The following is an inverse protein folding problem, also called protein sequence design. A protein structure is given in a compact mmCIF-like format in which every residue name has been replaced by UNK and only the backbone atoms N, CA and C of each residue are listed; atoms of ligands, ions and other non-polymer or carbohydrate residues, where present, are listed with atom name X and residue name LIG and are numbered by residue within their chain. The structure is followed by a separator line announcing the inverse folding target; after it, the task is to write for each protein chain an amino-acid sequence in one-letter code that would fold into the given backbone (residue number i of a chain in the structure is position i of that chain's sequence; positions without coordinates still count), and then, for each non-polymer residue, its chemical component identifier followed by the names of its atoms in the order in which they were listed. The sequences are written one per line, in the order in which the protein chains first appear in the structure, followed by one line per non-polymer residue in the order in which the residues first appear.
data_IF_680242357732
#
_entry.id   IF_680242357732
#
_cell.length_a   1.000
_cell.length_b   1.000
_cell.length_c   1.000
_cell.angle_alpha   90.00
_cell.angle_beta   90.00
_cell.angle_gamma   90.00
#
_symmetry.space_group_name_H-M   'P 1'
#
loop_
_entity.id
_entity.type
_entity.pdbx_description
1 polymer ?
#
# COMPACT_ATOMS: atom_id res chain seq x y z
N UNK A 1 0.17 16.04 -7.90
CA UNK A 1 -0.85 14.21 -8.66
C UNK A 1 0.10 13.00 -6.81
N UNK A 2 1.16 13.10 -7.26
CA UNK A 2 1.65 11.85 -6.34
C UNK A 2 1.20 11.95 -4.88
N UNK A 3 1.75 13.14 -4.21
CA UNK A 3 1.31 13.42 -3.12
C UNK A 3 -0.08 13.44 -2.49
N UNK A 4 -1.05 13.57 -3.73
CA UNK A 4 -2.54 13.71 -3.72
C UNK A 4 -3.05 12.56 -3.72
N UNK A 5 -2.19 11.31 -4.18
CA UNK A 5 -3.05 9.92 -4.07
C UNK A 5 -2.49 9.51 -2.90
N UNK A 6 -0.89 9.51 -2.57
CA UNK A 6 -0.57 9.35 -1.04
C UNK A 6 -1.30 9.41 -0.01
N UNK A 7 -1.73 11.09 -0.16
CA UNK A 7 -2.80 11.40 1.12
C UNK A 7 -4.29 10.74 1.19
N UNK A 8 -4.48 10.44 0.38
CA UNK A 8 -6.08 9.63 0.06
C UNK A 8 -5.70 8.22 0.18
N UNK A 9 -4.76 7.63 -0.31
CA UNK A 9 -4.80 6.26 0.50
C UNK A 9 -4.39 6.27 1.79
N UNK A 10 -3.63 6.94 2.19
CA UNK A 10 -2.79 6.90 3.77
C UNK A 10 -4.23 7.46 4.50
N UNK A 11 -4.62 8.23 3.98
CA UNK A 11 -6.00 8.81 5.18
C UNK A 11 -6.95 8.06 5.48
N UNK A 12 -6.83 7.17 3.49
CA UNK A 12 -8.33 5.93 4.03
C UNK A 12 -7.74 4.86 5.13
N UNK A 13 -6.43 4.58 4.74
CA UNK A 13 -6.07 3.60 5.83
C UNK A 13 -5.78 3.71 6.93
N UNK A 14 -5.61 4.97 7.26
CA UNK A 14 -5.52 5.30 8.82
C UNK A 14 -6.69 5.49 9.65
N UNK A 15 -7.70 5.94 9.18
CA UNK A 15 -8.76 5.97 9.38
C UNK A 15 -10.07 4.55 8.72
N UNK A 16 -9.82 3.91 8.22
CA UNK A 16 -10.55 2.55 8.01
C UNK A 16 -10.72 1.70 9.15
N UNK A 17 -12.03 1.28 9.24
CA UNK A 17 -12.21 0.25 10.55
C UNK A 17 -13.94 -0.20 10.02
N UNK A 18 -13.89 -1.56 9.86
CA UNK A 18 -14.91 -2.45 9.58
C UNK A 18 -15.04 -3.89 10.76
N UNK A 19 -16.21 -3.24 10.80
CA UNK A 19 -17.13 -4.58 11.91
C UNK A 19 -15.81 -4.65 13.47
N UNK A 20 -15.46 -3.50 13.85
CA UNK A 20 -15.00 -2.69 15.33
C UNK A 20 -13.30 -3.29 14.70
N UNK A 21 -12.44 -3.92 13.76
CA UNK A 21 -11.49 -3.93 13.22
C UNK A 21 -10.89 -2.65 12.46
N UNK A 22 -9.98 -2.43 12.75
CA UNK A 22 -8.64 -1.27 12.48
C UNK A 22 -8.01 -2.06 10.50
N UNK A 23 -8.25 -1.14 9.73
CA UNK A 23 -7.38 -2.06 8.62
C UNK A 23 -6.08 -1.95 8.86
N UNK A 24 -5.16 -1.56 9.42
CA UNK A 24 -3.88 -1.59 9.64
C UNK A 24 -3.55 -2.31 11.00
N UNK A 25 -2.62 -3.28 11.09
CA UNK A 25 -2.02 -4.02 11.85
C UNK A 25 -0.46 -3.65 12.40
N UNK A 26 -0.25 -4.20 13.47
CA UNK A 26 1.00 -4.18 13.23
C UNK A 26 1.81 -5.69 13.02
N UNK A 27 3.20 -5.55 12.35
CA UNK A 27 4.09 -6.75 12.70
C UNK A 27 4.20 -8.24 14.02
N UNK A 28 4.37 -8.98 14.01
CA UNK A 28 4.62 -9.44 15.00
C UNK A 28 5.55 -9.65 15.68
N UNK A 29 7.04 -9.14 14.74
CA UNK A 29 8.05 -8.70 15.43
C UNK A 29 8.39 -7.27 15.08
N UNK A 30 8.92 -6.63 15.73
CA UNK A 30 9.08 -5.40 15.31
C UNK A 30 10.31 -5.62 14.17
N UNK A 31 10.11 -4.03 13.43
CA UNK A 31 11.63 -4.05 12.75
C UNK A 31 11.90 -5.13 11.67
N UNK A 32 11.00 -6.30 11.60
CA UNK A 32 10.81 -7.02 10.67
C UNK A 32 9.87 -7.56 10.08
N UNK A 33 9.82 -8.21 8.61
CA UNK A 33 8.33 -8.22 7.92
C UNK A 33 8.83 -9.70 7.73
N UNK A 34 7.84 -10.85 8.31
CA UNK A 34 8.00 -12.20 8.24
C UNK A 34 6.68 -13.11 7.35
N UNK A 35 7.15 -13.51 6.91
CA UNK A 35 5.68 -14.44 5.91
C UNK A 35 4.23 -14.69 6.65
N UNK A 36 4.93 -15.00 8.23
CA UNK A 36 3.63 -14.99 9.03
C UNK A 36 2.54 -13.56 9.18
N UNK A 37 3.20 -12.44 8.89
CA UNK A 37 2.57 -11.05 8.50
C UNK A 37 1.83 -10.97 7.59
N UNK A 38 2.25 -11.39 6.50
CA UNK A 38 1.12 -11.68 4.74
C UNK A 38 0.40 -12.23 5.38
N UNK A 39 0.41 -13.74 5.57
CA UNK A 39 -0.77 -14.03 5.71
C UNK A 39 -1.39 -13.85 7.25
N UNK A 40 -1.34 -13.09 8.29
CA UNK A 40 -1.70 -12.03 8.72
C UNK A 40 -2.73 -11.19 8.32
N UNK A 41 -1.93 -10.32 7.47
CA UNK A 41 -2.62 -9.16 6.51
C UNK A 41 -3.40 -10.25 5.09
N UNK A 42 -3.32 -11.01 4.96
CA UNK A 42 -4.81 -11.43 3.67
C UNK A 42 -5.63 -12.26 4.54
N UNK A 43 -5.61 -12.38 5.91
CA UNK A 43 -6.81 -13.03 7.05
C UNK A 43 -6.89 -11.74 7.54
N UNK A 44 -6.81 -11.13 7.86
CA UNK A 44 -7.24 -9.27 8.05
C UNK A 44 -8.16 -8.64 6.67
N UNK A 45 -7.54 -8.97 5.45
CA UNK A 45 -8.30 -8.37 4.08
C UNK A 45 -9.47 -9.22 4.00
N UNK A 46 -9.32 -10.59 4.07
CA UNK A 46 -10.81 -11.19 4.29
C UNK A 46 -11.81 -11.29 5.30
N UNK A 47 -11.65 -10.72 6.41
CA UNK A 47 -12.30 -10.48 7.32
C UNK A 47 -12.65 -9.21 7.35
N UNK A 48 -11.99 -7.88 6.66
CA UNK A 48 -12.86 -7.13 6.49
C UNK A 48 -13.58 -7.07 5.15
N UNK A 49 -13.14 -8.03 4.00
CA UNK A 49 -13.97 -7.83 3.15
C UNK A 49 -15.14 -9.27 3.50
N UNK A 50 -15.45 -10.24 4.49
CA UNK A 50 -16.54 -10.71 5.03
C UNK A 50 -17.84 -10.16 4.83
N UNK A 51 -18.07 -9.41 4.50
CA UNK A 51 -19.43 -8.59 4.79
C UNK A 51 -20.28 -9.12 3.43
N UNK A 52 -21.23 -9.98 4.08
CA UNK A 52 -22.36 -10.45 3.11
C UNK A 52 -22.86 -9.13 2.24
N UNK A 53 -22.74 -9.14 0.92
CA UNK A 53 -23.36 -8.66 -0.01
C UNK A 53 -24.43 -9.69 -0.98
N UNK A 54 -25.01 -10.58 -0.61
CA UNK A 54 -25.74 -11.18 -0.90
C UNK A 54 -25.66 -12.07 -2.79
N UNK A 55 -23.82 -11.75 -2.89
CA UNK A 55 -23.67 -12.62 -3.61
C UNK A 55 -22.79 -13.72 -3.59
N UNK A 56 -22.82 -14.88 -4.79
CA UNK A 56 -22.31 -16.47 -4.45
C UNK A 56 -21.17 -16.39 -4.25
N UNK A 57 -21.70 -17.54 -3.57
CA UNK A 57 -19.79 -18.50 -3.12
C UNK A 57 -19.00 -17.95 -3.87
N UNK A 58 -18.78 -17.94 -5.66
CA UNK A 58 -17.98 -17.65 -6.36
C UNK A 58 -17.43 -16.24 -6.07
N UNK A 59 -18.48 -15.17 -5.84
CA UNK A 59 -17.74 -13.91 -6.06
C UNK A 59 -17.20 -13.71 -5.04
N UNK A 60 -16.54 -14.43 -3.81
CA UNK A 60 -16.14 -13.98 -2.57
C UNK A 60 -14.63 -14.85 -2.78
N UNK A 61 -14.41 -15.44 -3.71
CA UNK A 61 -13.10 -15.76 -3.53
C UNK A 61 -12.19 -14.50 -3.91
N UNK A 62 -12.37 -13.50 -3.80
CA UNK A 62 -10.98 -12.26 -3.69
C UNK A 62 -10.44 -12.82 -2.46
N UNK A 63 -8.97 -12.72 -2.67
CA UNK A 63 -7.40 -12.98 -2.05
C UNK A 63 -8.10 -11.59 -0.74
N UNK A 64 -8.54 -10.21 -1.49
CA UNK A 64 -8.80 -9.50 -0.43
C UNK A 64 -7.84 -8.63 -0.53
N UNK A 65 -6.21 -8.91 -1.17
CA UNK A 65 -5.47 -7.67 -1.81
C UNK A 65 -5.00 -8.48 -3.03
N UNK A 66 -5.15 -8.02 -4.28
CA UNK A 66 -4.01 -8.01 -5.54
C UNK A 66 -2.82 -7.60 -5.72
N UNK A 67 -2.76 -6.53 -5.36
CA UNK A 67 -1.15 -5.71 -5.26
C UNK A 67 -0.65 -5.16 -3.37
N UNK A 68 0.79 -5.29 -3.41
CA UNK A 68 1.61 -4.27 -2.20
C UNK A 68 2.36 -3.83 -2.51
N UNK A 69 2.11 -2.16 -1.81
CA UNK A 69 3.12 -1.04 -2.17
C UNK A 69 3.75 -1.55 -0.50
N UNK A 70 4.91 -1.41 -1.29
CA UNK A 70 6.16 -2.02 -0.58
C UNK A 70 7.48 -1.00 -0.35
N UNK A 71 8.23 -0.66 0.52
CA UNK A 71 9.34 -0.39 0.40
C UNK A 71 10.78 -0.97 -0.04
N UNK A 72 11.96 -0.50 -0.63
CA UNK A 72 12.90 -1.46 -1.09
C UNK A 72 13.38 -2.13 0.41
N UNK A 73 13.53 -1.53 1.47
CA UNK A 73 13.64 -2.44 2.30
C UNK A 73 13.07 -3.89 2.69
N UNK A 74 11.58 -3.83 2.44
CA UNK A 74 10.52 -4.82 3.05
C UNK A 74 11.16 -5.59 1.15
N UNK A 75 11.46 -4.83 0.37
CA UNK A 75 11.69 -5.79 -1.01
C UNK A 75 13.16 -6.77 -0.47
N UNK A 76 14.21 -6.27 0.21
CA UNK A 76 15.02 -6.78 0.76
C UNK A 76 14.73 -7.96 1.56
N UNK A 77 13.46 -7.52 2.76
CA UNK A 77 13.53 -8.99 3.13
C UNK A 77 13.01 -10.11 2.85
N UNK A 78 11.69 -9.97 1.65
CA UNK A 78 11.67 -10.76 0.65
C UNK A 78 12.23 -11.10 0.29
N UNK A 79 13.24 -10.91 -0.38
CA UNK A 79 14.50 -11.43 -0.49
C UNK A 79 15.46 -12.14 0.66
N UNK A 80 15.32 -12.10 1.80
CA UNK A 80 16.28 -12.68 2.53
C UNK A 80 15.49 -13.99 3.11
N UNK A 81 14.16 -13.73 2.95
CA UNK A 81 12.90 -15.10 2.74
C UNK A 81 13.26 -16.37 2.21
N UNK A 82 13.99 -16.30 1.25
CA UNK A 82 14.28 -17.16 -0.15
C UNK A 82 15.73 -17.60 0.64
N UNK A 83 16.92 -17.17 1.75
CA UNK A 83 17.63 -17.86 2.07
C UNK A 83 17.07 -18.25 3.25
N UNK A 84 16.71 -17.56 3.99
CA UNK A 84 16.05 -18.70 5.45
C UNK A 84 15.15 -19.45 5.55
N UNK A 85 15.35 -20.78 5.85
CA UNK A 85 14.23 -21.88 5.53
C UNK A 85 12.75 -20.90 6.38
N UNK A 86 11.79 -21.36 5.20
CA UNK A 86 10.72 -20.48 5.73
C UNK A 86 10.02 -21.21 6.40
N UNK A 87 10.53 -22.41 7.07
CA UNK A 87 9.55 -23.52 8.17
C UNK A 87 10.75 -24.10 9.35
N UNK A 88 10.32 -22.78 9.91
CA UNK A 88 11.49 -22.75 11.13
C UNK A 88 10.43 -23.45 12.55
N UNK A 89 9.40 -24.21 12.37
CA UNK A 89 8.86 -24.73 13.42
C UNK A 89 9.40 -26.24 13.94
N UNK A 90 10.51 -26.06 14.20
CA UNK A 90 10.58 -26.91 15.23
C UNK A 90 12.71 -26.86 15.52
N UNK A 91 12.99 -25.62 15.33
CA UNK A 91 14.15 -25.39 15.53
C UNK A 91 15.52 -25.57 14.39
N UNK A 92 15.30 -26.14 14.02
CA UNK A 92 16.31 -27.04 12.77
C UNK A 92 15.97 -25.74 11.43
N UNK A 93 17.12 -25.08 11.56
CA UNK A 93 17.36 -23.76 11.32
C UNK A 93 17.88 -23.84 9.57
N UNK A 94 18.02 -25.23 9.30
CA UNK A 94 18.93 -25.56 7.75
C UNK A 94 18.73 -26.35 6.65
N UNK A 95 16.95 -26.08 6.41
CA UNK A 95 15.70 -26.48 5.84
C UNK A 95 15.75 -25.41 4.76
N UNK A 96 16.79 -25.36 3.73
CA UNK A 96 16.60 -24.56 2.55
C UNK A 96 14.90 -23.88 1.95
N UNK A 97 14.63 -22.99 1.61
CA UNK A 97 13.39 -22.94 1.03
C UNK A 97 13.19 -24.10 -0.19
N UNK A 98 12.26 -24.43 -0.61
CA UNK A 98 11.65 -25.23 -1.56
C UNK A 98 12.42 -24.56 -3.06
N UNK A 99 12.75 -25.38 -3.81
CA UNK A 99 13.27 -24.66 -5.34
C UNK A 99 12.24 -23.41 -5.84
N UNK A 100 11.39 -24.33 -6.12
CA UNK A 100 9.65 -23.31 -6.46
C UNK A 100 10.03 -22.01 -5.79
N UNK A 101 10.40 -21.75 -4.46
CA UNK A 101 9.88 -20.52 -3.71
C UNK A 101 11.30 -19.75 -3.83
N UNK A 102 12.47 -20.54 -3.90
CA UNK A 102 13.82 -19.83 -4.74
C UNK A 102 13.74 -19.23 -5.96
N UNK A 103 13.40 -20.73 -6.65
CA UNK A 103 13.20 -19.90 -8.43
C UNK A 103 12.19 -18.44 -8.33
N UNK A 104 11.25 -18.06 -7.67
CA UNK A 104 10.09 -17.70 -7.42
C UNK A 104 11.26 -16.36 -7.51
N UNK A 105 11.46 -16.00 -6.10
CA UNK A 105 12.49 -14.72 -6.08
C UNK A 105 14.03 -14.42 -6.47
N UNK A 106 14.41 -15.79 -6.96
CA UNK A 106 15.60 -15.26 -8.06
C UNK A 106 15.67 -15.54 -9.42
N UNK A 107 14.16 -15.78 -10.39
CA UNK A 107 14.17 -15.48 -11.42
C UNK A 107 13.49 -13.97 -12.07
N UNK A 108 12.89 -13.36 -11.12
CA UNK A 108 12.56 -12.16 -10.90
C UNK A 108 13.56 -10.88 -10.31
N UNK A 109 14.31 -10.21 -11.71
CA UNK A 109 15.17 -9.26 -11.02
C UNK A 109 14.22 -7.99 -10.07
N UNK A 110 13.45 -8.08 -9.97
CA UNK A 110 12.73 -7.62 -8.84
C UNK A 110 11.53 -8.29 -8.44
N UNK A 111 10.86 -8.64 -7.17
CA UNK A 111 9.89 -9.65 -6.75
C UNK A 111 8.61 -9.18 -7.51
N UNK A 112 8.12 -9.13 -8.93
CA UNK A 112 6.97 -8.81 -9.51
C UNK A 112 5.69 -9.55 -9.00
N UNK A 113 5.94 -10.30 -8.12
CA UNK A 113 4.44 -11.41 -7.92
C UNK A 113 5.14 -12.31 -6.59
N UNK A 114 4.40 -12.22 -5.64
CA UNK A 114 5.06 -13.51 -4.45
C UNK A 114 3.63 -13.54 -3.44
N UNK A 115 3.32 -14.61 -3.19
CA UNK A 115 2.24 -15.60 -3.19
C UNK A 115 0.95 -15.14 -4.10
N UNK A 116 1.02 -14.91 -4.95
CA UNK A 116 0.23 -14.46 -5.82
C UNK A 116 -0.69 -12.87 -5.69
N UNK A 117 0.63 -12.58 -5.23
CA UNK A 117 -0.05 -10.64 -5.54
C UNK A 117 1.27 -9.85 -5.81
N UNK A 118 0.96 -9.27 -6.69
CA UNK A 118 1.68 -8.33 -7.20
C UNK A 118 2.39 -7.14 -5.98
N UNK A 119 3.84 -7.16 -6.28
CA UNK A 119 4.81 -6.48 -6.00
C UNK A 119 4.94 -4.83 -6.47
N UNK A 120 4.49 -3.90 -6.31
CA UNK A 120 4.95 -2.44 -6.05
C UNK A 120 6.31 -2.03 -5.43
N UNK A 121 6.99 -1.87 -5.82
CA UNK A 121 8.26 -0.93 -5.22
C UNK A 121 7.99 0.27 -4.92
N UNK A 122 8.39 1.30 -3.85
CA UNK A 122 7.91 2.31 -3.81
C UNK A 122 9.11 3.44 -3.21
N UNK A 123 10.16 3.98 -3.65
CA UNK A 123 11.29 4.59 -3.01
C UNK A 123 10.65 5.51 -2.38
N UNK A 124 10.00 6.01 -2.29
CA UNK A 124 8.77 7.10 -1.66
C UNK A 124 8.26 6.56 -0.25
N UNK A 125 8.54 5.19 0.04
CA UNK A 125 8.23 4.23 0.72
C UNK A 125 9.41 3.78 1.54
N UNK A 126 9.22 3.45 3.67
CA UNK A 126 10.43 3.50 3.96
C UNK A 126 10.17 4.46 4.94
N UNK A 127 11.19 4.28 6.13
CA UNK A 127 11.81 4.86 7.40
C UNK A 127 12.03 5.76 7.02
N UNK A 128 10.91 6.90 7.14
CA UNK A 128 11.75 8.70 7.31
C UNK A 128 11.51 9.13 5.42
N UNK A 129 10.83 8.01 5.09
CA UNK A 129 10.17 8.17 3.78
C UNK A 129 9.02 9.08 3.13
N UNK A 130 8.96 9.71 2.53
CA UNK A 130 7.81 10.69 1.99
C UNK A 130 6.38 9.76 2.44
N UNK A 131 6.08 9.29 1.93
CA UNK A 131 4.74 8.32 2.60
C UNK A 131 4.44 7.98 3.98
N UNK A 132 5.68 7.84 4.57
CA UNK A 132 5.97 7.10 5.67
C UNK A 132 5.33 8.60 6.69
N UNK A 133 5.61 9.71 6.36
CA UNK A 133 5.81 10.90 6.94
C UNK A 133 4.09 10.94 6.47
N UNK A 134 3.55 11.05 5.31
CA UNK A 134 2.36 11.43 5.19
C UNK A 134 0.92 10.44 6.19
N UNK A 135 1.69 9.32 6.27
CA UNK A 135 0.54 8.31 6.92
C UNK A 135 0.61 8.82 9.09
N UNK A 136 2.33 9.04 8.90
CA UNK A 136 2.67 9.10 10.22
C UNK A 136 1.64 11.02 10.66
N UNK A 137 1.42 12.06 10.00
CA UNK A 137 0.56 13.28 9.98
C UNK A 137 -0.87 13.13 10.10
N UNK A 138 -1.30 11.63 9.07
CA UNK A 138 -2.75 11.35 9.21
C UNK A 138 -3.23 10.93 10.34
N UNK A 139 -2.21 9.40 10.60
CA UNK A 139 -2.68 8.55 11.71
C UNK A 139 -2.60 9.62 13.49
N UNK A 140 -1.70 10.21 13.27
CA UNK A 140 -1.24 11.03 14.48
C UNK A 140 -1.86 10.40 15.53
N UNK A 141 -2.16 10.43 16.69
CA UNK A 141 -2.38 9.23 17.83
C UNK A 141 -3.14 8.67 17.71
N UNK A 142 -3.45 8.23 17.14
CA UNK A 142 -3.71 7.04 16.41
C UNK A 142 -3.39 5.37 16.60
N UNK A 143 -3.40 4.64 18.16
CA UNK A 143 -2.76 3.57 17.85
C UNK A 143 -3.36 2.26 16.93
N UNK A 144 -2.69 1.30 16.35
CA UNK A 144 -3.39 0.10 15.81
C UNK A 144 -2.58 -0.85 16.88
N UNK A 145 -3.68 -2.19 17.21
CA UNK A 145 -2.98 -3.07 17.16
C UNK A 145 -2.11 -4.33 16.55
N UNK A 146 -1.65 -4.87 17.39
CA UNK A 146 -0.55 -5.75 17.02
C UNK A 146 -1.83 -6.87 16.53
N UNK A 147 -0.48 -8.09 15.59
CA UNK A 147 -1.03 -8.91 14.66
C UNK A 147 -2.35 -9.40 15.10
N UNK A 148 -3.01 -9.83 14.37
CA UNK A 148 -4.37 -10.48 14.89
C UNK A 148 -4.14 -11.64 15.44
N UNK A 149 -4.52 -11.64 16.73
CA UNK A 149 -4.83 -12.60 17.31
C UNK A 149 -3.33 -12.80 18.21
N UNK A 150 -2.63 -12.02 18.53
CA UNK A 150 -1.20 -12.15 19.12
C UNK A 150 -1.45 -11.33 20.76
N UNK A 151 -2.31 -10.44 20.91
CA UNK A 151 -2.72 -10.43 21.78
C UNK A 151 -1.72 -8.84 22.30
N UNK A 152 -1.12 -8.24 21.71
CA UNK A 152 0.07 -7.42 22.02
C UNK A 152 -0.20 -5.57 21.83
N UNK A 153 0.12 -4.85 22.80
CA UNK A 153 -0.50 -3.66 23.20
C UNK A 153 -0.37 -2.71 21.91
N UNK A 154 -1.55 -1.78 21.54
CA UNK A 154 -1.59 -1.39 20.46
C UNK A 154 -0.72 -0.02 21.29
N UNK A 155 -0.02 0.51 19.70
CA UNK A 155 0.79 1.93 20.05
C UNK A 155 0.50 2.35 18.75
N UNK A 156 0.86 3.47 18.64
CA UNK A 156 1.14 4.86 17.40
C UNK A 156 1.81 4.79 16.72
N UNK A 157 1.73 4.94 15.42
CA UNK A 157 2.92 4.67 14.40
C UNK A 157 4.26 5.63 14.90
N UNK A 158 5.17 5.59 14.43
CA UNK A 158 6.62 6.25 14.55
C UNK A 158 7.45 6.79 13.25
N UNK A 159 7.21 7.58 12.63
CA UNK A 159 7.83 7.71 11.17
C UNK A 159 9.37 7.49 11.26
N UNK A 160 9.92 7.40 12.08
CA UNK A 160 11.70 7.65 12.65
C UNK A 160 12.44 5.93 12.65
N UNK A 161 10.86 5.18 12.87
CA UNK A 161 11.68 3.74 13.41
C UNK A 161 10.61 2.75 12.46
N UNK A 162 9.69 3.11 12.26
CA UNK A 162 8.90 2.12 11.48
C UNK A 162 8.54 2.68 10.47
N UNK A 163 8.08 1.28 9.31
CA UNK A 163 7.06 2.08 7.88
C UNK A 163 6.13 1.02 7.86
N UNK A 164 5.26 1.40 6.89
CA UNK A 164 3.98 1.16 6.26
C UNK A 164 4.31 0.47 5.16
N UNK A 165 3.46 -0.75 5.02
CA UNK A 165 3.04 -1.47 4.05
C UNK A 165 1.58 -1.41 3.30
N UNK A 166 1.51 -1.18 2.22
CA UNK A 166 -0.19 -1.17 2.32
C UNK A 166 -0.44 -1.96 0.99
N UNK A 167 -1.50 -3.04 1.50
CA UNK A 167 -1.71 -4.28 0.50
C UNK A 167 -3.25 -3.39 -0.31
N UNK A 168 -3.40 -3.46 -1.22
CA UNK A 168 -4.44 -2.95 -1.88
C UNK A 168 -5.37 -4.11 -2.97
N UNK A 169 -6.70 -4.29 -3.09
CA UNK A 169 -7.37 -4.86 -3.80
C UNK A 169 -7.68 -3.94 -4.97
N UNK A 170 -7.07 -3.76 -6.25
CA UNK A 170 -7.43 -3.07 -7.49
C UNK A 170 -8.53 -4.01 -8.15
N UNK A 171 -8.57 -5.02 -7.97
CA UNK A 171 -10.08 -5.90 -8.71
C UNK A 171 -11.02 -5.11 -8.65
N UNK A 172 -11.06 -4.27 -7.66
CA UNK A 172 -12.62 -3.25 -7.29
C UNK A 172 -11.80 -2.06 -7.74
N UNK A 173 -13.17 -1.49 -8.56
CA UNK A 173 -13.22 -0.01 -9.07
C UNK A 173 -13.50 1.16 -7.72
N UNK A 174 -12.76 0.94 -6.73
CA UNK A 174 -13.18 1.43 -5.68
C UNK A 174 -11.96 2.98 -5.16
N UNK A 175 -10.93 2.79 -6.00
CA UNK A 175 -10.23 4.54 -6.06
C UNK A 175 -10.45 4.99 -7.48
N UNK A 176 -11.18 6.20 -7.71
CA UNK A 176 -11.66 7.27 -8.15
C UNK A 176 -10.73 8.47 -8.09
N UNK A 177 -10.69 8.50 -9.98
CA UNK A 177 -9.94 10.06 -10.25
C UNK A 177 -11.00 10.97 -11.15
N UNK A 178 -11.72 12.33 -10.45
CA UNK A 178 -12.49 13.28 -11.41
C UNK A 178 -11.78 13.90 -12.02
N UNK A 179 -11.47 14.00 -13.27
CA UNK A 179 -10.71 15.20 -13.70
C UNK A 179 -11.91 16.03 -14.66
N UNK A 180 -11.55 17.53 -14.17
CA UNK A 180 -12.37 18.18 -15.23
C UNK A 180 -11.89 18.58 -16.44
N UNK A 181 -12.53 18.42 -17.50
CA UNK A 181 -12.08 18.58 -18.87
C UNK A 181 -12.92 19.70 -19.50
N UNK A 182 -12.10 20.39 -20.43
CA UNK A 182 -11.99 21.66 -20.86
C UNK A 182 -13.53 21.23 -22.06
N UNK A 183 -14.40 21.91 -22.11
CA UNK A 183 -15.59 21.52 -22.88
C UNK A 183 -14.91 21.83 -24.38
N UNK A 184 -14.47 22.72 -24.59
CA UNK A 184 -13.75 22.97 -25.95
C UNK A 184 -13.34 22.02 -26.67
N UNK A 185 -12.17 21.66 -25.38
CA UNK A 185 -11.08 20.79 -26.39
C UNK A 185 -10.98 18.69 -25.86
N UNK A 186 -11.87 19.13 -24.68
CA UNK A 186 -11.90 17.41 -24.01
C UNK A 186 -10.70 17.41 -23.46
N UNK A 187 -9.59 18.10 -23.43
CA UNK A 187 -8.38 17.97 -22.12
C UNK A 187 -8.54 18.48 -21.16
N UNK A 188 -7.72 17.07 -20.26
CA UNK A 188 -7.63 17.07 -19.13
C UNK A 188 -6.45 18.27 -18.69
N UNK A 189 -5.47 18.87 -19.36
CA UNK A 189 -4.74 19.49 -19.03
C UNK A 189 -4.64 20.83 -20.04
N UNK A 190 -4.69 22.27 -19.22
CA UNK A 190 -5.00 23.10 -20.46
C UNK A 190 -3.44 23.88 -19.90
N UNK A 191 -2.97 24.29 -20.83
CA UNK A 191 -1.85 24.61 -21.22
C UNK A 191 -1.79 26.10 -22.13
N UNK A 192 -1.45 27.34 -21.50
CA UNK A 192 -1.93 28.56 -22.32
C UNK A 192 -0.07 29.26 -22.30
N UNK A 193 -0.15 29.63 -23.46
CA UNK A 193 1.31 30.72 -23.86
C UNK A 193 0.90 32.10 -22.98
N UNK A 194 1.72 32.50 -22.17
CA UNK A 194 1.64 34.00 -21.57
C UNK A 194 2.73 34.66 -22.84
N UNK A 195 1.34 35.85 -23.52
CA UNK A 195 2.31 36.53 -24.43
C UNK A 195 2.80 37.55 -23.84
N UNK A 196 2.06 38.01 -22.33
CA UNK A 196 2.57 39.26 -21.71
C UNK A 196 4.00 39.23 -21.63
N UNK A 197 4.69 37.94 -21.51
CA UNK A 197 6.21 38.04 -20.97
C UNK A 197 7.05 38.06 -22.87
N UNK A 198 6.39 38.04 -23.70
CA UNK A 198 6.94 37.62 -25.21
C UNK A 198 7.42 39.49 -25.18
N UNK A 199 6.34 39.87 -25.22
CA UNK A 199 6.97 41.66 -25.25
C UNK A 199 7.74 42.39 -24.56
N UNK A 200 8.15 42.00 -23.31
CA UNK A 200 8.64 42.64 -21.94
C UNK A 200 10.03 42.25 -21.78
N UNK A 201 9.96 40.66 -21.73
CA UNK A 201 11.32 40.47 -21.58
C UNK A 201 11.95 39.47 -22.44
N UNK A 202 11.37 38.92 -23.41
CA UNK A 202 12.20 38.00 -24.73
C UNK A 202 12.05 36.76 -23.94
N UNK A 203 11.30 36.69 -22.99
CA UNK A 203 11.20 34.97 -22.52
C UNK A 203 9.50 34.61 -22.61
N UNK A 204 9.39 33.36 -22.74
CA UNK A 204 7.98 32.46 -22.98
C UNK A 204 7.52 32.24 -21.73
N UNK A 205 6.08 32.72 -21.29
CA UNK A 205 5.99 31.91 -19.88
C UNK A 205 4.81 31.09 -20.56
N UNK A 206 4.67 29.97 -19.83
CA UNK A 206 2.98 28.95 -20.11
C UNK A 206 2.73 28.86 -18.56
N UNK A 207 1.13 29.17 -18.24
CA UNK A 207 0.42 28.66 -17.58
C UNK A 207 -0.19 27.24 -18.00
N UNK A 208 -0.15 26.29 -16.86
CA UNK A 208 -0.77 25.28 -17.29
C UNK A 208 -1.73 25.32 -15.55
N UNK A 209 -3.14 24.61 -16.51
CA UNK A 209 -3.97 24.10 -15.11
C UNK A 209 -4.44 22.67 -15.26
N UNK A 210 -4.86 21.91 -13.90
CA UNK A 210 -5.26 20.90 -13.94
C UNK A 210 -6.18 20.62 -12.89
N UNK A 211 -7.45 20.45 -12.80
CA UNK A 211 -7.96 20.15 -11.97
C UNK A 211 -8.37 18.88 -11.73
N UNK A 212 -8.32 18.17 -10.57
CA UNK A 212 -8.63 17.08 -10.04
C UNK A 212 -8.93 16.38 -9.17
N UNK A 213 -9.65 15.60 -8.80
CA UNK A 213 -10.21 15.28 -7.38
C UNK A 213 -9.59 13.77 -7.18
N UNK A 214 -9.40 13.17 -6.04
CA UNK A 214 -9.73 11.87 -6.35
C UNK A 214 -10.13 11.17 -4.85
N UNK A 215 -10.78 9.92 -4.45
CA UNK A 215 -11.69 9.51 -3.65
C UNK A 215 -11.18 7.99 -3.61
N UNK A 216 -12.06 7.28 -2.36
CA UNK A 216 -12.00 6.08 -2.19
C UNK A 216 -13.10 5.91 -1.81
N UNK A 217 -13.89 4.91 -2.35
CA UNK A 217 -15.27 4.78 -2.29
C UNK A 217 -15.56 4.07 -1.78
N UNK A 218 -15.07 3.14 -1.32
CA UNK A 218 -14.88 1.62 -0.37
C UNK A 218 -13.43 1.68 0.42
N UNK A 219 -13.29 1.75 1.41
CA UNK A 219 -11.87 1.78 2.29
C UNK A 219 -11.85 0.62 2.47
N UNK A 220 -12.59 -0.80 2.55
CA UNK A 220 -12.17 -2.21 2.65
C UNK A 220 -11.14 -2.20 1.61
N UNK A 221 -11.52 -1.85 0.66
CA UNK A 221 -10.19 -2.06 -0.47
C UNK A 221 -8.60 -1.88 -0.07
N UNK A 222 -8.43 -1.19 1.37
CA UNK A 222 -6.80 -1.03 2.04
C UNK A 222 -6.78 -1.77 2.70
N UNK A 223 -5.59 -2.14 2.78
CA UNK A 223 -5.43 -3.15 4.40
C UNK A 223 -3.74 -2.81 4.56
N UNK A 224 -3.52 -2.29 5.89
CA UNK A 224 -1.61 -2.09 6.49
C UNK A 224 -1.07 -3.15 6.96
N UNK A 225 -0.08 -3.31 7.02
CA UNK A 225 0.73 -3.50 8.11
C UNK A 225 1.80 -2.59 8.72
N UNK A 226 1.97 -2.62 10.13
CA UNK A 226 3.55 -1.44 10.49
C UNK A 226 4.39 -2.38 10.91
N UNK A 227 5.72 -1.98 10.23
CA UNK A 227 6.45 -2.91 10.34
C UNK A 227 7.64 -2.39 11.26
#
# INVERSE_FOLDING_TARGET
QEKTSATMIMTALANATTNGKQHVVRSHTADRFLLADLNALFTLAKRINSAWTGGTPAERRGRGITDLLVSPEIVEELRGMAYNPINTKGGNTDIPATDDVRNAVFNSAGIPEFYGVSIMELNEMGIGQKFNKVFDTVAGTTTFADHVGSGGAAAAFTETSEEIMVGADLSRESMLRAVATDSETGAEFDLVVDDQFVSRSQKVGYYGSLEEGRMIVDDRVLTGIIV
#
